data_IF_466777259028
#
_entry.id   IF_466777259028
#
_cell.length_a   1.000
_cell.length_b   1.000
_cell.length_c   1.000
_cell.angle_alpha   90.00
_cell.angle_beta   90.00
_cell.angle_gamma   90.00
#
_symmetry.space_group_name_H-M   'P 1'
#
loop_
_entity.id
_entity.type
_entity.pdbx_description
1 polymer ?
#
# COMPACT_ATOMS: atom_id res chain seq x y z
N UNK A 1 0.82 18.77 25.88
CA UNK A 1 0.81 17.63 25.79
C UNK A 1 1.31 16.91 24.96
N UNK A 2 1.97 16.52 24.18
CA UNK A 2 2.26 15.25 22.80
C UNK A 2 1.22 14.24 23.21
N UNK A 3 0.20 14.55 22.03
CA UNK A 3 -0.62 13.35 22.53
C UNK A 3 0.40 12.04 21.90
N UNK A 4 0.28 11.23 22.69
CA UNK A 4 0.76 9.84 22.14
C UNK A 4 0.40 9.43 21.08
N UNK A 5 1.10 8.84 20.03
CA UNK A 5 0.96 8.42 18.67
C UNK A 5 -0.68 7.51 18.65
N UNK A 6 -1.29 6.90 18.07
CA UNK A 6 -1.92 5.97 18.02
C UNK A 6 -1.16 4.63 17.64
N UNK A 7 -1.40 3.31 17.87
CA UNK A 7 -0.91 2.02 18.27
C UNK A 7 -1.33 2.10 16.58
N UNK A 8 -1.65 2.51 15.93
CA UNK A 8 -2.14 1.56 14.40
C UNK A 8 -1.42 2.77 13.88
N UNK A 9 -0.37 3.33 13.93
CA UNK A 9 0.61 4.31 13.33
C UNK A 9 2.06 4.10 13.56
N UNK A 10 3.05 4.20 13.03
CA UNK A 10 4.29 3.63 13.15
C UNK A 10 5.26 4.55 11.71
N UNK A 11 6.49 4.78 12.28
CA UNK A 11 7.12 5.21 11.41
C UNK A 11 8.23 3.73 11.34
N UNK A 12 8.65 3.74 9.87
CA UNK A 12 9.79 2.40 9.66
C UNK A 12 10.79 2.96 10.20
N UNK A 13 11.65 3.68 10.26
CA UNK A 13 12.85 4.06 11.13
C UNK A 13 12.73 3.87 12.59
N UNK A 14 11.17 3.82 13.56
CA UNK A 14 11.02 3.09 14.72
C UNK A 14 11.14 1.63 15.11
N UNK A 15 11.06 0.88 14.14
CA UNK A 15 10.79 -0.81 14.19
C UNK A 15 11.94 -1.36 13.07
N UNK A 16 12.62 -0.63 12.60
CA UNK A 16 13.54 -1.05 12.01
C UNK A 16 14.43 -1.76 12.60
N UNK A 17 15.08 -3.45 12.16
CA UNK A 17 15.55 -4.63 12.48
C UNK A 17 16.28 -5.09 11.34
N UNK A 18 17.43 -6.00 11.58
CA UNK A 18 17.51 -6.73 10.95
C UNK A 18 17.07 -8.17 9.91
N UNK A 19 16.83 -8.26 9.26
CA UNK A 19 16.13 -8.93 8.48
C UNK A 19 16.36 -10.43 7.94
N UNK A 20 17.09 -11.13 9.31
CA UNK A 20 17.64 -12.64 8.96
C UNK A 20 16.61 -13.54 9.24
N UNK A 21 16.09 -14.28 8.42
CA UNK A 21 15.33 -15.55 8.92
C UNK A 21 16.57 -16.41 10.03
N UNK A 22 15.60 -17.15 11.15
CA UNK A 22 16.49 -17.43 11.97
C UNK A 22 17.07 -18.88 11.50
N UNK A 23 16.81 -19.35 10.11
CA UNK A 23 17.15 -20.61 9.97
C UNK A 23 18.37 -20.04 8.16
N UNK A 24 18.67 -19.07 8.13
CA UNK A 24 19.57 -18.31 6.96
C UNK A 24 20.51 -18.37 7.55
N UNK A 25 22.25 -18.68 7.12
CA UNK A 25 23.40 -17.75 7.55
C UNK A 25 23.56 -16.60 6.52
N UNK A 26 22.50 -16.60 5.65
CA UNK A 26 22.54 -15.15 4.44
C UNK A 26 22.15 -13.63 5.45
N UNK A 27 22.72 -12.69 5.28
CA UNK A 27 22.30 -11.62 5.75
C UNK A 27 21.68 -10.23 4.45
N UNK A 28 20.56 -10.39 4.62
CA UNK A 28 19.02 -9.87 3.63
C UNK A 28 18.95 -8.50 4.15
N UNK A 29 19.89 -7.83 5.09
CA UNK A 29 19.83 -6.30 5.63
C UNK A 29 18.77 -5.97 6.50
N UNK A 30 17.61 -4.98 6.46
CA UNK A 30 17.13 -4.63 7.52
C UNK A 30 15.59 -4.65 6.54
N UNK A 31 14.81 -5.16 7.77
CA UNK A 31 13.08 -4.88 7.54
C UNK A 31 12.40 -4.20 8.83
N UNK A 32 11.40 -3.44 8.52
CA UNK A 32 10.12 -2.58 9.66
C UNK A 32 9.22 -3.64 9.17
N UNK A 33 8.44 -4.53 10.02
CA UNK A 33 7.39 -4.98 9.83
C UNK A 33 6.09 -3.99 10.33
N UNK A 34 5.72 -3.77 9.35
CA UNK A 34 4.68 -2.20 9.50
C UNK A 34 3.53 -3.02 9.83
N UNK A 35 2.70 -4.05 9.08
CA UNK A 35 1.57 -4.50 9.39
C UNK A 35 1.36 -5.37 10.81
N UNK A 36 2.37 -5.62 11.26
CA UNK A 36 2.46 -6.16 12.98
C UNK A 36 2.38 -5.39 13.76
N UNK A 37 3.37 -4.11 13.52
CA UNK A 37 3.62 -3.35 14.55
C UNK A 37 2.04 -2.25 14.42
N UNK A 38 1.13 -1.93 13.44
CA UNK A 38 0.12 -1.38 13.39
C UNK A 38 -1.41 -2.59 13.70
N UNK A 39 -1.14 -4.00 13.95
CA UNK A 39 -2.37 -4.70 14.19
C UNK A 39 -3.02 -5.25 13.12
N UNK A 40 -2.44 -4.97 11.38
CA UNK A 40 -3.45 -5.99 10.59
C UNK A 40 -2.55 -6.75 10.24
N UNK A 41 -3.33 -7.87 9.81
CA UNK A 41 -3.16 -9.01 9.89
C UNK A 41 -3.30 -9.71 9.10
N UNK A 42 -3.96 -9.10 7.82
CA UNK A 42 -4.63 -9.87 6.82
C UNK A 42 -3.74 -9.94 5.24
N UNK A 43 -2.45 -8.88 5.33
CA UNK A 43 -1.75 -8.68 5.02
C UNK A 43 -0.11 -8.65 5.67
N UNK A 44 1.31 -8.74 4.96
CA UNK A 44 2.02 -8.50 5.61
C UNK A 44 3.16 -7.48 4.42
N UNK A 45 3.08 -6.38 5.49
CA UNK A 45 3.67 -4.93 5.01
C UNK A 45 4.74 -5.18 5.46
N UNK A 46 5.80 -4.43 5.04
CA UNK A 46 7.24 -3.80 5.15
C UNK A 46 8.04 -3.34 4.46
N UNK A 47 9.09 -2.33 4.91
CA UNK A 47 9.82 -1.54 4.44
C UNK A 47 10.94 -2.51 4.39
N UNK A 48 11.73 -2.36 3.32
CA UNK A 48 13.40 -3.47 3.63
C UNK A 48 14.25 -2.25 3.44
N UNK A 49 15.29 -2.46 3.97
CA UNK A 49 16.55 -1.68 3.49
C UNK A 49 17.44 -2.74 3.01
N UNK A 50 17.91 -3.03 1.62
CA UNK A 50 19.15 -3.37 1.64
C UNK A 50 20.71 -2.99 0.93
N UNK A 51 21.33 -3.45 1.96
CA UNK A 51 22.78 -2.84 1.98
C UNK A 51 23.69 -3.21 0.51
N UNK A 52 24.82 -2.53 0.08
CA UNK A 52 25.31 -2.63 -1.24
C UNK A 52 25.90 -4.40 -1.28
N UNK A 53 25.96 -5.27 -1.98
CA UNK A 53 25.82 -6.40 -2.29
C UNK A 53 25.17 -7.38 -1.83
N UNK A 54 23.98 -7.33 -1.35
CA UNK A 54 22.80 -7.67 -0.63
C UNK A 54 21.51 -8.04 -1.36
N UNK A 55 21.08 -9.01 -1.11
CA UNK A 55 19.52 -9.35 -1.65
C UNK A 55 18.18 -9.06 -0.31
N UNK A 56 17.46 -9.00 -0.63
CA UNK A 56 15.82 -8.96 0.09
C UNK A 56 15.78 -10.46 1.13
N UNK A 57 16.02 -11.50 -0.35
CA UNK A 57 15.47 -12.75 0.31
C UNK A 57 16.14 -13.78 -0.88
N UNK A 58 15.98 -14.99 -0.64
CA UNK A 58 16.05 -16.20 -1.89
C UNK A 58 15.53 -16.07 -3.32
N UNK A 59 15.97 -16.40 -4.09
CA UNK A 59 15.29 -16.53 -4.95
C UNK A 59 14.13 -17.41 -5.20
N UNK A 60 13.01 -17.14 -5.06
CA UNK A 60 11.45 -17.73 -4.70
C UNK A 60 10.96 -17.60 -5.56
N UNK A 61 9.23 -18.39 -5.83
CA UNK A 61 8.33 -18.46 -5.61
C UNK A 61 7.29 -18.80 -5.23
N UNK A 62 6.22 -18.17 -5.37
CA UNK A 62 5.12 -18.90 -4.38
C UNK A 62 3.74 -19.12 -5.02
N UNK A 63 2.71 -20.07 -3.96
CA UNK A 63 1.72 -20.41 -4.95
C UNK A 63 0.72 -20.15 -4.78
N UNK A 64 0.60 -19.31 -3.74
CA UNK A 64 -0.86 -18.59 -3.75
C UNK A 64 -0.64 -17.19 -3.07
N UNK A 65 0.52 -16.69 -2.58
CA UNK A 65 0.85 -15.47 -2.41
C UNK A 65 0.59 -14.30 -4.01
N UNK A 66 0.03 -13.53 -3.70
CA UNK A 66 0.09 -11.88 -4.36
C UNK A 66 1.03 -10.83 -4.04
N UNK A 67 1.64 -10.62 -4.50
CA UNK A 67 3.26 -9.73 -4.35
C UNK A 67 3.35 -8.96 -4.88
N UNK A 68 3.36 -7.81 -4.19
CA UNK A 68 4.15 -5.99 -5.01
C UNK A 68 5.32 -5.48 -3.71
N UNK A 69 5.72 -5.07 -4.75
CA UNK A 69 7.02 -4.51 -4.37
C UNK A 69 7.22 -2.79 -5.29
N UNK A 70 7.66 -2.00 -4.67
CA UNK A 70 7.56 -0.88 -5.07
C UNK A 70 8.98 0.03 -4.82
N UNK A 71 9.66 0.35 -5.85
CA UNK A 71 11.10 1.13 -5.03
C UNK A 71 11.03 2.28 -4.68
N UNK A 72 11.25 2.68 -3.03
CA UNK A 72 11.10 3.59 -2.56
C UNK A 72 12.81 4.94 -2.65
N UNK A 73 13.57 3.74 -3.06
CA UNK A 73 15.00 4.71 -2.83
C UNK A 73 16.10 3.94 -3.54
N UNK A 74 16.71 4.33 -4.90
CA UNK A 74 18.06 4.05 -5.32
C UNK A 74 17.30 2.93 -6.62
N UNK A 75 18.38 2.12 -7.00
CA UNK A 75 18.13 1.37 -8.36
C UNK A 75 18.72 0.19 -8.17
N UNK A 76 17.66 -0.85 -7.90
CA UNK A 76 17.67 -2.52 -7.41
C UNK A 76 18.15 -3.17 -9.13
N UNK A 77 18.40 -4.57 -8.92
CA UNK A 77 18.17 -4.97 -9.59
C UNK A 77 16.75 -6.21 -9.47
N UNK A 78 15.96 -6.32 -10.13
CA UNK A 78 14.74 -7.13 -10.10
C UNK A 78 15.61 -8.48 -10.91
N UNK A 79 15.73 -9.77 -10.10
CA UNK A 79 16.09 -10.98 -10.42
C UNK A 79 15.16 -11.48 -11.01
N UNK A 80 14.57 -12.06 -11.59
CA UNK A 80 13.29 -12.82 -12.28
C UNK A 80 14.02 -13.99 -13.48
N UNK A 81 13.60 -15.46 -13.38
CA UNK A 81 13.91 -16.48 -13.73
C UNK A 81 15.69 -16.40 -14.22
N UNK A 82 16.16 -16.17 -13.52
CA UNK A 82 17.44 -16.09 -14.05
C UNK A 82 17.77 -14.25 -15.10
N UNK A 83 17.45 -13.65 -15.11
CA UNK A 83 17.05 -12.50 -15.73
C UNK A 83 17.23 -11.29 -14.79
N UNK A 84 18.04 -10.33 -14.84
CA UNK A 84 18.22 -8.94 -14.20
C UNK A 84 17.84 -8.09 -14.88
N UNK A 85 16.73 -7.43 -14.21
CA UNK A 85 15.84 -5.92 -15.08
C UNK A 85 16.41 -4.51 -13.70
N UNK A 86 17.23 -4.03 -14.07
CA UNK A 86 17.06 -2.75 -13.50
C UNK A 86 16.16 -2.11 -13.07
N UNK A 87 15.67 -1.68 -12.33
CA UNK A 87 14.22 -1.02 -11.55
C UNK A 87 14.98 0.49 -11.43
N UNK A 88 14.32 1.42 -11.19
CA UNK A 88 14.28 3.20 -10.57
C UNK A 88 13.28 3.03 -9.59
N UNK A 89 13.65 4.62 -9.07
CA UNK A 89 12.56 5.03 -7.72
C UNK A 89 11.49 4.82 -8.60
N UNK A 90 10.50 4.53 -7.71
CA UNK A 90 8.94 4.55 -7.90
C UNK A 90 8.54 3.67 -9.20
N UNK A 91 9.44 2.47 -9.51
CA UNK A 91 8.91 1.01 -10.24
C UNK A 91 8.11 0.08 -9.18
N UNK A 92 6.75 0.15 -9.67
CA UNK A 92 6.32 -1.51 -8.79
C UNK A 92 6.18 -2.52 -9.60
N UNK A 93 6.72 -3.60 -8.67
CA UNK A 93 6.71 -4.67 -9.37
C UNK A 93 5.08 -5.69 -8.65
N UNK A 94 4.83 -6.78 -9.68
CA UNK A 94 3.54 -7.42 -9.51
C UNK A 94 3.58 -8.89 -9.85
N UNK A 95 3.73 -9.44 -8.94
CA UNK A 95 3.96 -11.03 -9.27
C UNK A 95 2.51 -12.01 -8.44
N UNK A 96 1.80 -12.50 -9.42
CA UNK A 96 0.20 -13.24 -9.43
C UNK A 96 0.85 -14.73 -8.59
N UNK A 97 -0.02 -14.76 -8.05
CA UNK A 97 -0.19 -16.42 -7.56
C UNK A 97 0.02 -17.17 -8.92
N UNK A 98 0.57 -18.74 -8.25
CA UNK A 98 0.52 -19.60 -9.12
C UNK A 98 1.04 -19.56 -10.63
N UNK A 99 1.92 -18.49 -10.59
CA UNK A 99 2.63 -18.49 -11.83
C UNK A 99 4.22 -19.09 -11.73
N UNK A 100 4.61 -19.39 -10.89
CA UNK A 100 5.99 -20.08 -10.90
C UNK A 100 7.15 -19.57 -10.94
N UNK A 101 7.01 -18.03 -11.47
CA UNK A 101 8.14 -16.86 -11.85
C UNK A 101 8.95 -16.86 -10.24
N UNK A 102 9.77 -17.48 -10.19
CA UNK A 102 11.07 -17.51 -9.16
C UNK A 102 11.73 -15.70 -9.24
N UNK A 103 11.42 -15.15 -7.99
CA UNK A 103 12.12 -13.73 -8.30
C UNK A 103 13.11 -13.31 -6.64
N UNK A 104 13.49 -12.10 -6.61
CA UNK A 104 14.33 -12.21 -5.79
C UNK A 104 15.33 -10.43 -6.12
N UNK A 105 14.95 -9.62 -5.28
CA UNK A 105 15.12 -8.11 -5.77
C UNK A 105 16.99 -7.94 -4.99
N UNK A 106 18.31 -7.63 -5.72
CA UNK A 106 19.24 -7.58 -5.27
C UNK A 106 19.91 -5.96 -5.33
N UNK A 107 20.81 -5.93 -4.53
CA UNK A 107 21.55 -4.48 -4.80
C UNK A 107 22.79 -4.31 -4.90
N UNK A 108 23.08 -4.61 -6.06
CA UNK A 108 24.05 -4.77 -7.33
C UNK A 108 24.83 -2.83 -7.56
N UNK A 109 24.28 -1.86 -6.44
CA UNK A 109 24.91 -0.62 -6.25
C UNK A 109 25.77 -0.40 -5.47
N UNK A 110 26.47 0.94 -4.74
CA UNK A 110 26.84 1.51 -3.81
C UNK A 110 26.58 2.30 -2.90
N UNK A 111 25.35 1.80 -2.67
CA UNK A 111 24.16 2.74 -1.64
C UNK A 111 22.86 1.76 -0.90
N UNK A 112 22.30 1.70 -0.25
CA UNK A 112 21.34 1.57 0.11
C UNK A 112 20.33 1.51 -0.77
N UNK A 113 19.44 0.65 -1.12
CA UNK A 113 18.20 0.41 -1.99
C UNK A 113 16.96 0.31 -0.12
N UNK A 114 15.74 0.89 -0.89
CA UNK A 114 14.81 0.91 0.06
C UNK A 114 13.65 0.70 -0.99
N UNK A 115 12.99 -0.45 -0.27
CA UNK A 115 11.83 -1.42 -0.92
C UNK A 115 10.23 -0.91 0.43
N UNK A 116 9.30 -0.71 -0.31
CA UNK A 116 7.98 -1.06 0.74
C UNK A 116 7.58 -2.73 -0.77
N UNK A 117 7.23 -3.49 0.45
CA UNK A 117 6.99 -4.53 0.25
C UNK A 117 5.52 -5.07 0.59
N UNK A 118 4.62 -5.66 -0.07
CA UNK A 118 3.47 -6.11 0.43
C UNK A 118 2.88 -7.14 -0.53
N UNK A 119 2.83 -8.26 0.83
CA UNK A 119 1.96 -9.30 0.38
C UNK A 119 0.71 -9.81 1.13
N UNK A 120 -0.01 -11.21 0.49
CA UNK A 120 -0.97 -11.47 1.53
C UNK A 120 -0.68 -12.57 2.58
N UNK A 121 -1.00 -12.32 3.53
CA UNK A 121 -0.91 -13.03 5.09
C UNK A 121 -0.27 -14.40 4.73
N UNK A 122 1.15 -15.19 4.93
CA UNK A 122 1.16 -16.57 5.11
C UNK A 122 0.16 -17.33 5.61
N UNK A 123 -0.33 -18.62 4.77
CA UNK A 123 -1.53 -19.09 5.76
C UNK A 123 -0.66 -20.58 5.57
N UNK A 124 -0.96 -21.09 6.38
CA UNK A 124 -0.71 -22.61 6.76
C UNK A 124 -0.12 -23.22 5.68
N UNK A 125 -1.13 -23.21 4.77
CA UNK A 125 -0.92 -24.07 3.53
C UNK A 125 -0.32 -23.27 2.21
N UNK A 126 0.69 -22.19 2.78
CA UNK A 126 1.18 -21.67 1.41
C UNK A 126 2.49 -22.56 1.43
N UNK A 127 2.93 -22.26 -0.19
CA UNK A 127 4.04 -23.34 -0.49
C UNK A 127 4.67 -22.34 -1.24
N UNK A 128 5.93 -22.59 -1.22
CA UNK A 128 7.28 -22.19 -1.98
C UNK A 128 8.10 -23.09 -2.82
N UNK A 129 8.81 -22.51 -3.94
CA UNK A 129 10.06 -23.34 -4.37
C UNK A 129 11.06 -22.68 -4.65
N UNK A 130 12.18 -22.83 -4.32
CA UNK A 130 13.74 -21.92 -4.55
C UNK A 130 14.44 -22.90 -5.10
N UNK A 131 14.60 -22.33 -6.79
CA UNK A 131 14.83 -23.25 -7.70
C UNK A 131 16.52 -22.92 -7.97
N UNK A 132 17.27 -22.08 -7.51
CA UNK A 132 18.49 -21.92 -7.28
C UNK A 132 19.03 -22.48 -5.55
N UNK A 133 18.28 -22.87 -4.61
CA UNK A 133 18.56 -23.17 -3.11
C UNK A 133 18.08 -24.90 -2.71
N UNK A 134 19.01 -26.05 -3.84
CA UNK A 134 18.48 -26.85 -3.43
C UNK A 134 18.13 -27.50 -1.44
N UNK A 135 19.66 -26.70 -0.77
CA UNK A 135 19.50 -26.67 0.56
C UNK A 135 17.76 -26.27 1.16
N UNK A 136 17.52 -24.87 1.12
CA UNK A 136 16.16 -24.24 0.86
C UNK A 136 15.32 -24.95 0.68
N UNK A 137 14.90 -25.68 -0.92
CA UNK A 137 13.80 -26.93 -1.03
C UNK A 137 13.66 -27.89 -0.10
N UNK A 138 14.73 -28.91 0.58
CA UNK A 138 14.71 -29.43 1.66
C UNK A 138 14.44 -29.44 3.08
N UNK A 139 14.58 -28.14 3.31
CA UNK A 139 14.03 -27.38 4.50
C UNK A 139 12.63 -27.36 3.85
N UNK A 140 11.81 -26.77 2.86
CA UNK A 140 10.57 -26.41 2.74
C UNK A 140 9.94 -27.54 2.72
N UNK A 141 10.80 -28.88 2.32
CA UNK A 141 9.96 -30.33 2.27
C UNK A 141 9.96 -30.71 3.63
N UNK A 142 10.87 -30.35 4.80
CA UNK A 142 10.82 -30.75 6.37
C UNK A 142 9.59 -30.05 6.74
N UNK A 143 9.37 -28.67 6.45
CA UNK A 143 8.45 -28.32 6.74
C UNK A 143 7.03 -28.18 6.17
N UNK A 144 6.72 -28.99 5.31
CA UNK A 144 5.33 -29.05 4.40
C UNK A 144 5.43 -27.86 4.10
N UNK A 145 6.12 -27.42 3.29
CA UNK A 145 6.12 -25.99 2.67
C UNK A 145 6.84 -26.07 1.35
N UNK A 146 6.98 -27.35 0.31
CA UNK A 146 7.71 -27.12 -1.00
C UNK A 146 6.22 -27.53 -1.92
N UNK A 147 6.62 -26.00 -2.95
CA UNK A 147 5.44 -26.48 -4.05
C UNK A 147 5.87 -27.52 -4.95
N UNK A 148 5.19 -28.42 -5.10
CA UNK A 148 6.33 -29.70 -5.81
C UNK A 148 5.61 -29.88 -7.40
N UNK A 149 4.67 -29.08 -7.53
CA UNK A 149 3.87 -28.50 -8.89
C UNK A 149 4.08 -27.74 -9.59
N UNK A 150 5.00 -26.69 -9.25
CA UNK A 150 5.53 -25.50 -9.23
C UNK A 150 5.43 -25.49 -10.95
N UNK A 151 5.01 -24.56 -11.60
CA UNK A 151 5.02 -24.77 -12.84
C UNK A 151 6.77 -24.13 -13.22
N UNK A 152 7.51 -25.11 -14.11
CA UNK A 152 8.24 -25.02 -14.53
C UNK A 152 9.57 -24.09 -15.70
N UNK A 153 9.99 -22.98 -15.50
CA UNK A 153 10.45 -21.85 -16.20
C UNK A 153 11.73 -22.17 -16.40
N UNK A 154 12.40 -21.70 -17.69
CA UNK A 154 13.63 -21.68 -18.38
C UNK A 154 14.22 -21.11 -18.03
N UNK A 155 15.38 -20.85 -16.84
CA UNK A 155 16.04 -20.61 -15.67
C UNK A 155 16.71 -19.56 -17.02
N UNK A 156 17.01 -18.59 -17.13
CA UNK A 156 18.23 -17.94 -17.47
C UNK A 156 19.55 -18.12 -16.98
N UNK A 157 20.79 -17.02 -17.32
CA UNK A 157 22.22 -17.59 -16.72
C UNK A 157 22.22 -16.86 -15.82
N UNK A 158 21.92 -15.99 -15.15
CA UNK A 158 21.78 -15.60 -14.11
C UNK A 158 21.82 -15.96 -12.81
N UNK A 159 22.26 -15.99 -11.31
CA UNK A 159 22.33 -17.40 -10.59
C UNK A 159 21.48 -16.46 -8.96
N UNK A 160 21.07 -15.38 -9.74
CA UNK A 160 21.13 -14.67 -8.46
C UNK A 160 21.40 -13.85 -7.59
N UNK A 161 22.65 -14.47 -7.69
CA UNK A 161 23.72 -13.94 -6.21
C UNK A 161 24.35 -12.42 -6.67
N UNK A 162 23.94 -11.80 -5.75
CA UNK A 162 24.74 -10.27 -5.85
C UNK A 162 26.25 -9.84 -6.08
N UNK A 163 26.69 -9.06 -7.32
CA UNK A 163 27.48 -9.11 -8.26
C UNK A 163 27.40 -9.80 -9.38
N UNK A 164 26.63 -10.85 -9.43
CA UNK A 164 26.45 -11.74 -10.66
C UNK A 164 25.40 -10.58 -11.83
N UNK A 165 25.92 -10.14 -13.05
CA UNK A 165 25.29 -9.35 -14.05
C UNK A 165 25.29 -10.19 -15.85
N UNK A 166 25.46 -11.52 -15.17
CA UNK A 166 25.08 -12.25 -16.55
C UNK A 166 23.22 -12.31 -16.87
N UNK A 167 22.80 -12.44 -18.00
CA UNK A 167 21.07 -12.30 -18.10
C UNK A 167 20.83 -10.82 -17.98
N UNK A 168 21.28 -9.72 -18.01
CA UNK A 168 20.68 -8.33 -17.84
C UNK A 168 19.86 -7.89 -18.95
N UNK A 169 18.65 -7.47 -18.60
CA UNK A 169 17.62 -7.52 -20.07
C UNK A 169 17.60 -5.95 -20.15
N UNK A 170 17.66 -5.25 -21.20
CA UNK A 170 17.46 -3.63 -21.03
C UNK A 170 16.02 -3.20 -21.04
N UNK A 171 14.91 -4.26 -21.28
CA UNK A 171 13.49 -4.01 -21.61
C UNK A 171 12.90 -4.34 -20.16
N UNK A 172 12.65 -3.18 -19.62
CA UNK A 172 11.56 -4.04 -18.05
C UNK A 172 10.38 -5.00 -18.36
N UNK A 173 10.08 -5.68 -17.58
CA UNK A 173 8.79 -6.97 -18.28
C UNK A 173 7.99 -6.35 -17.71
N UNK A 174 6.46 -6.98 -18.35
CA UNK A 174 5.43 -6.53 -18.38
C UNK A 174 4.52 -6.44 -17.11
N UNK A 175 5.08 -7.28 -15.73
CA UNK A 175 5.27 -7.19 -14.91
C UNK A 175 5.90 -5.89 -13.83
N UNK A 176 6.25 -5.07 -14.63
CA UNK A 176 7.21 -3.99 -13.83
C UNK A 176 6.25 -2.56 -14.42
N UNK A 177 6.01 -1.54 -13.95
CA UNK A 177 5.88 -0.55 -14.28
C UNK A 177 6.24 0.49 -13.28
N UNK A 178 6.14 1.88 -13.91
CA UNK A 178 6.40 3.42 -13.17
C UNK A 178 5.32 3.53 -12.80
N UNK A 179 5.06 4.04 -11.39
CA UNK A 179 3.67 4.59 -11.37
C UNK A 179 3.23 5.88 -11.88
N UNK A 180 3.51 6.91 -12.30
CA UNK A 180 3.56 8.09 -13.11
C UNK A 180 2.98 7.67 -14.73
N UNK A 181 3.58 6.69 -14.82
CA UNK A 181 2.81 5.99 -16.26
C UNK A 181 1.61 5.40 -16.41
N UNK A 182 0.79 5.02 -14.74
CA UNK A 182 -0.49 4.39 -14.15
C UNK A 182 -1.12 5.56 -13.64
N UNK A 183 -0.76 6.76 -13.37
CA UNK A 183 -1.54 8.25 -13.28
C UNK A 183 -2.70 8.31 -13.97
N UNK A 184 -3.80 8.76 -13.16
CA UNK A 184 -4.93 8.88 -14.02
C UNK A 184 -4.69 10.44 -14.41
N UNK A 185 -5.04 11.09 -15.66
CA UNK A 185 -5.05 12.62 -15.54
C UNK A 185 -6.56 13.06 -14.66
N UNK A 186 -7.20 12.10 -14.34
CA UNK A 186 -8.48 13.31 -13.37
C UNK A 186 -8.85 12.39 -12.37
N UNK A 187 -8.48 13.46 -11.18
CA UNK A 187 -8.87 13.08 -9.90
C UNK A 187 -10.29 11.81 -9.49
N UNK A 188 -10.57 11.08 -8.37
CA UNK A 188 -11.88 9.96 -8.36
C UNK A 188 -12.79 11.46 -7.51
N UNK A 189 -13.54 10.71 -7.65
CA UNK A 189 -14.73 11.61 -7.09
C UNK A 189 -16.22 10.66 -6.93
N UNK A 190 -16.51 10.49 -5.57
CA UNK A 190 -17.79 9.93 -5.08
C UNK A 190 -18.75 10.09 -6.14
N UNK A 191 -19.79 9.14 -6.64
CA UNK A 191 -20.93 9.77 -7.19
C UNK A 191 -21.60 10.69 -6.90
N UNK A 192 -22.31 11.47 -7.54
CA UNK A 192 -22.92 12.77 -7.43
C UNK A 192 -22.18 13.72 -6.29
N UNK A 193 -20.83 13.90 -6.60
CA UNK A 193 -20.00 14.58 -6.28
C UNK A 193 -19.31 15.75 -6.78
N UNK A 194 -18.79 16.77 -6.83
CA UNK A 194 -18.10 17.62 -7.78
C UNK A 194 -16.78 17.72 -6.78
N UNK A 195 -16.16 17.06 -5.73
CA UNK A 195 -15.08 16.99 -5.00
C UNK A 195 -14.07 16.02 -5.65
N UNK A 196 -13.47 16.90 -6.08
CA UNK A 196 -11.91 16.09 -6.26
C UNK A 196 -11.05 15.51 -5.20
N UNK A 197 -10.82 14.31 -5.54
CA UNK A 197 -9.96 13.63 -4.39
C UNK A 197 -8.91 13.15 -4.98
N UNK A 198 -8.39 12.06 -5.12
CA UNK A 198 -6.80 11.83 -5.51
C UNK A 198 -6.27 11.09 -6.67
N UNK A 199 -5.93 11.51 -7.57
CA UNK A 199 -5.30 10.89 -8.89
C UNK A 199 -4.66 9.06 -8.49
N UNK A 200 -4.49 8.43 -8.85
CA UNK A 200 -4.23 6.85 -9.26
C UNK A 200 -3.58 6.35 -9.94
N UNK A 201 -2.74 5.65 -9.51
CA UNK A 201 -2.06 4.86 -10.36
C UNK A 201 -2.37 3.12 -9.71
N UNK A 202 -3.36 2.44 -10.38
CA UNK A 202 -3.60 1.28 -9.68
C UNK A 202 -2.87 -0.20 -10.22
N UNK A 203 -2.04 -0.67 -9.46
CA UNK A 203 -1.33 -1.75 -9.85
C UNK A 203 -1.92 -3.20 -10.37
N UNK A 204 -2.86 -3.02 -8.81
CA UNK A 204 -3.88 -4.01 -8.82
C UNK A 204 -4.36 -4.66 -10.26
N UNK A 205 -5.19 -3.19 -10.51
CA UNK A 205 -6.00 -3.35 -12.30
C UNK A 205 -4.72 -3.74 -12.85
N UNK A 206 -3.57 -3.12 -13.27
CA UNK A 206 -2.36 -3.66 -14.59
C UNK A 206 -2.29 -5.32 -14.14
N UNK A 207 -2.11 -5.33 -12.50
CA UNK A 207 -1.86 -7.03 -12.88
C UNK A 207 -2.74 -8.08 -12.27
N UNK A 208 -4.05 -7.45 -12.74
CA UNK A 208 -5.06 -8.09 -12.31
C UNK A 208 -5.18 -9.37 -10.99
N UNK A 209 -4.66 -8.51 -9.62
CA UNK A 209 -4.64 -8.88 -8.87
C UNK A 209 -6.13 -9.07 -8.06
N UNK A 210 -6.59 -10.43 -7.62
CA UNK A 210 -7.91 -10.90 -6.99
C UNK A 210 -8.31 -10.60 -5.73
N UNK A 211 -7.00 -10.53 -4.62
CA UNK A 211 -7.26 -10.62 -3.18
C UNK A 211 -6.38 -9.22 -2.63
N UNK A 212 -5.72 -8.69 -3.35
CA UNK A 212 -5.37 -7.52 -2.86
C UNK A 212 -5.59 -5.92 -3.75
N UNK A 213 -5.62 -4.99 -3.18
CA UNK A 213 -6.04 -3.80 -3.81
C UNK A 213 -4.94 -3.05 -3.45
N UNK A 214 -3.87 -2.48 -4.72
CA UNK A 214 -2.69 -1.86 -4.63
C UNK A 214 -2.71 -0.92 -5.45
N UNK A 215 -2.35 0.81 -5.32
CA UNK A 215 -2.21 1.85 -5.51
C UNK A 215 -1.57 2.75 -4.91
N UNK A 216 -0.98 3.47 -5.70
CA UNK A 216 0.02 5.11 -5.97
C UNK A 216 -1.15 6.21 -5.93
N UNK A 217 -1.05 7.05 -4.72
CA UNK A 217 -2.24 8.03 -5.08
C UNK A 217 -1.20 9.48 -4.83
N UNK A 218 -1.77 10.19 -5.73
CA UNK A 218 -1.19 11.67 -5.35
C UNK A 218 -2.07 12.43 -4.97
N UNK A 219 -2.27 13.48 -3.50
CA UNK A 219 -3.39 14.05 -2.86
C UNK A 219 -2.42 15.47 -2.79
N UNK A 220 -3.50 16.04 -4.35
CA UNK A 220 -2.91 17.56 -4.66
C UNK A 220 -3.30 18.45 -2.95
N UNK A 221 -2.55 19.60 -3.06
CA UNK A 221 -2.90 20.15 -1.61
C UNK A 221 -4.72 20.47 -1.72
N UNK A 222 -5.21 20.58 -0.64
CA UNK A 222 -6.06 21.21 -0.37
C UNK A 222 -7.47 19.81 -0.39
N UNK A 223 -6.66 18.47 -0.56
CA UNK A 223 -7.35 17.27 -0.65
C UNK A 223 -7.40 16.55 0.28
N UNK A 224 -8.58 15.37 0.22
CA UNK A 224 -8.66 14.41 0.89
C UNK A 224 -8.13 12.95 0.36
N UNK A 225 -7.97 11.74 0.59
CA UNK A 225 -7.91 9.99 0.10
C UNK A 225 -9.61 9.78 -0.61
N UNK A 226 -10.13 10.06 0.41
CA UNK A 226 -12.05 9.42 0.40
C UNK A 226 -12.74 10.61 1.51
N UNK A 227 -14.21 10.23 1.49
CA UNK A 227 -14.77 10.75 2.68
C UNK A 227 -14.42 9.78 3.94
N UNK A 228 -14.34 10.77 5.13
CA UNK A 228 -14.44 9.57 6.57
C UNK A 228 -15.18 9.11 6.38
N UNK A 229 -14.49 7.43 6.78
CA UNK A 229 -15.56 6.19 6.21
C UNK A 229 -14.88 5.34 7.24
N UNK A 230 -15.44 4.14 7.42
CA UNK A 230 -15.03 2.92 8.54
C UNK A 230 -15.42 1.42 7.29
N UNK A 231 -14.83 0.39 7.23
CA UNK A 231 -14.55 -0.89 6.37
C UNK A 231 -14.81 -1.91 7.50
N UNK A 232 -15.88 -2.63 7.64
CA UNK A 232 -16.42 -4.04 7.85
C UNK A 232 -15.39 -4.81 7.63
N UNK A 233 -15.02 -5.77 6.35
CA UNK A 233 -14.54 -6.72 6.25
C UNK A 233 -12.97 -6.58 6.03
N UNK A 234 -12.52 -5.54 5.51
CA UNK A 234 -11.28 -5.51 4.66
C UNK A 234 -10.54 -4.66 5.72
N UNK A 235 -9.15 -5.24 5.87
CA UNK A 235 -8.04 -4.66 6.45
C UNK A 235 -7.74 -3.50 5.68
N UNK A 236 -7.48 -1.56 5.74
CA UNK A 236 -6.53 -0.88 4.82
C UNK A 236 -5.51 -0.43 5.37
N UNK A 237 -4.37 0.22 4.57
CA UNK A 237 -3.54 0.86 5.29
C UNK A 237 -2.88 1.75 4.02
N UNK A 238 -2.31 3.47 4.56
CA UNK A 238 -1.95 4.10 3.98
C UNK A 238 -0.03 4.32 4.38
N UNK A 239 0.63 3.92 3.55
CA UNK A 239 2.31 4.65 3.64
C UNK A 239 2.72 5.89 2.62
N UNK A 240 3.17 7.06 3.34
CA UNK A 240 3.89 7.86 3.26
C UNK A 240 4.71 7.75 2.68
N UNK A 241 4.88 7.73 0.93
CA UNK A 241 6.04 8.19 -0.01
C UNK A 241 7.19 9.22 0.06
N UNK A 242 6.32 10.12 0.03
CA UNK A 242 7.03 11.62 0.22
C UNK A 242 5.55 12.67 0.80
N UNK A 243 5.89 14.04 1.31
CA UNK A 243 5.11 15.01 1.98
C UNK A 243 4.96 15.00 3.48
N UNK A 244 4.01 15.50 3.32
CA UNK A 244 3.19 15.54 4.87
C UNK A 244 1.53 15.51 4.83
N UNK A 245 1.19 15.08 5.68
CA UNK A 245 -0.12 14.64 5.75
C UNK A 245 -0.76 15.06 6.86
N UNK A 246 -2.16 15.47 7.59
CA UNK A 246 -2.70 15.35 8.68
C UNK A 246 -3.90 13.82 8.37
N UNK A 247 -3.82 12.61 9.26
CA UNK A 247 -4.27 11.54 9.42
C UNK A 247 -5.59 11.91 10.23
N UNK A 248 -6.80 12.04 10.22
CA UNK A 248 -8.14 12.16 10.60
C UNK A 248 -8.78 10.39 10.91
N UNK A 249 -8.68 10.20 12.37
CA UNK A 249 -8.96 9.08 12.68
C UNK A 249 -10.17 9.48 13.76
N UNK A 250 -11.46 9.21 13.51
CA UNK A 250 -12.78 9.41 14.65
C UNK A 250 -12.85 10.97 15.17
N UNK A 251 -12.34 11.62 14.40
CA UNK A 251 -12.53 13.06 14.56
C UNK A 251 -11.21 13.86 15.55
N UNK A 252 -9.96 12.66 15.34
CA UNK A 252 -9.00 13.47 15.96
C UNK A 252 -8.23 13.11 14.40
N UNK A 253 -6.99 14.23 14.84
CA UNK A 253 -6.01 14.53 13.73
C UNK A 253 -4.44 13.95 14.03
N UNK A 254 -3.71 13.51 13.35
CA UNK A 254 -2.48 12.69 13.64
C UNK A 254 -1.48 13.49 12.65
N UNK A 255 -0.10 14.30 12.60
CA UNK A 255 0.21 14.21 11.73
C UNK A 255 1.30 13.39 11.48
N UNK A 256 1.59 13.12 9.98
CA UNK A 256 2.53 12.20 9.41
C UNK A 256 3.34 12.66 8.48
N UNK A 257 4.21 11.91 7.96
CA UNK A 257 5.24 12.77 7.22
C UNK A 257 5.49 11.20 6.24
N UNK A 258 6.98 11.25 5.46
CA UNK A 258 7.67 10.45 4.40
C UNK A 258 8.34 9.15 5.52
N UNK A 259 7.41 8.11 5.46
CA UNK A 259 8.02 6.80 5.81
C UNK A 259 7.27 6.14 7.07
N UNK A 260 6.00 7.12 7.10
CA UNK A 260 5.05 7.13 8.28
C UNK A 260 3.87 5.68 7.81
N UNK A 261 3.62 4.82 8.54
CA UNK A 261 2.47 3.98 7.96
C UNK A 261 1.47 4.18 8.99
N UNK A 262 0.19 3.48 8.58
CA UNK A 262 -1.23 3.65 9.41
C UNK A 262 -1.56 2.94 8.73
N UNK A 263 -2.43 1.59 9.64
CA UNK A 263 -3.39 0.25 9.13
C UNK A 263 -4.29 0.55 10.09
N UNK A 264 -5.48 0.49 9.65
CA UNK A 264 -6.89 0.33 9.88
C UNK A 264 -7.46 -1.49 9.72
N UNK A 265 -7.37 -2.25 10.96
CA UNK A 265 -8.19 -3.65 11.03
C UNK A 265 -9.46 -3.40 10.67
N UNK A 266 -10.17 -4.18 9.70
CA UNK A 266 -11.56 -4.44 9.52
C UNK A 266 -12.52 -4.66 10.53
N UNK A 267 -13.54 -4.41 10.69
CA UNK A 267 -14.35 -4.59 11.69
C UNK A 267 -14.67 -3.66 13.00
N UNK A 268 -13.21 -2.44 13.65
CA UNK A 268 -13.18 -1.82 14.29
C UNK A 268 -14.17 -0.37 14.26
N UNK A 269 -14.76 -0.27 12.96
CA UNK A 269 -15.15 0.90 12.95
C UNK A 269 -14.89 2.41 13.13
N UNK A 270 -13.32 2.47 12.58
CA UNK A 270 -12.51 3.39 13.44
C UNK A 270 -12.50 4.56 12.08
N UNK A 271 -13.15 5.48 12.34
CA UNK A 271 -13.70 6.45 10.77
C UNK A 271 -12.14 6.76 10.37
N UNK A 272 -12.06 6.93 8.98
CA UNK A 272 -10.52 7.42 8.82
C UNK A 272 -10.67 7.83 7.50
N UNK A 273 -9.49 9.60 7.18
CA UNK A 273 -9.37 9.65 6.29
C UNK A 273 -7.87 10.68 6.00
N UNK A 274 -7.13 10.35 5.23
CA UNK A 274 -5.70 11.18 4.96
C UNK A 274 -6.05 12.59 4.20
N UNK A 275 -5.36 13.65 4.70
CA UNK A 275 -5.83 14.85 4.15
C UNK A 275 -4.76 15.67 3.57
N UNK A 276 -4.21 16.30 3.16
CA UNK A 276 -3.49 17.49 2.79
C UNK A 276 -3.84 18.40 2.99
N UNK A 277 -3.17 19.10 3.84
CA UNK A 277 -3.33 20.13 4.28
C UNK A 277 -2.11 21.06 4.17
N UNK A 278 -1.10 20.24 2.90
CA UNK A 278 0.18 21.43 2.95
C UNK A 278 0.13 21.71 1.51
N UNK A 279 0.54 22.41 1.06
CA UNK A 279 1.50 23.38 -0.37
C UNK A 279 1.88 22.72 -1.23
N UNK A 280 2.41 21.41 -0.96
CA UNK A 280 2.68 20.53 -1.92
C UNK A 280 1.69 19.30 -2.23
N UNK A 281 2.07 18.20 -3.40
CA UNK A 281 1.78 17.40 -3.78
C UNK A 281 2.60 16.11 -2.72
N UNK A 282 1.34 15.23 -1.75
CA UNK A 282 1.76 14.38 -1.27
C UNK A 282 1.86 13.11 -2.03
N UNK A 283 2.45 11.75 -2.23
CA UNK A 283 2.37 10.73 -3.04
C UNK A 283 2.56 9.57 -1.59
N UNK A 284 1.49 8.40 -1.94
CA UNK A 284 0.77 7.75 -1.04
C UNK A 284 1.07 5.83 -1.61
N UNK A 285 1.24 4.93 -1.23
CA UNK A 285 0.68 4.01 -1.12
C UNK A 285 0.10 3.88 -0.15
N UNK A 286 -1.46 3.33 -1.13
CA UNK A 286 -2.40 2.83 -0.17
C UNK A 286 -2.84 0.95 -0.81
N UNK A 287 -3.59 0.13 -0.34
CA UNK A 287 -3.98 -1.11 -0.36
C UNK A 287 -4.59 -1.21 0.93
N UNK A 288 -4.92 -2.67 0.26
CA UNK A 288 -6.14 -3.03 1.11
C UNK A 288 -6.54 -4.75 0.47
N UNK A 289 -7.50 -5.00 1.30
CA UNK A 289 -8.19 -6.69 0.79
C UNK A 289 -9.12 -5.87 -0.55
N UNK A 290 -8.61 -7.10 -1.49
CA UNK A 290 -10.45 -7.22 -2.36
C UNK A 290 -10.81 -8.03 -2.46
N UNK A 291 -11.66 -8.00 -1.27
CA UNK A 291 -13.11 -9.06 -0.61
C UNK A 291 -13.74 -9.27 -1.97
N UNK A 292 -13.74 -10.79 -2.03
CA UNK A 292 -15.00 -11.90 -3.11
C UNK A 292 -16.19 -11.25 -2.55
N UNK A 293 -16.78 -10.92 -1.78
CA UNK A 293 -17.76 -10.58 -0.89
C UNK A 293 -18.02 -9.45 -0.64
N UNK A 294 -19.01 -8.51 -0.87
CA UNK A 294 -19.70 -7.28 -1.29
C UNK A 294 -19.19 -6.75 0.69
N UNK A 295 -18.29 -6.10 0.66
CA UNK A 295 -17.55 -5.09 1.50
C UNK A 295 -18.51 -4.29 1.98
N UNK A 296 -18.68 -3.89 3.27
CA UNK A 296 -19.48 -3.08 3.92
C UNK A 296 -18.85 -1.33 4.44
N UNK A 297 -19.61 -0.40 4.20
CA UNK A 297 -18.84 1.07 4.87
C UNK A 297 -20.11 1.58 5.72
N UNK A 298 -19.33 2.47 6.76
CA UNK A 298 -19.97 3.44 7.19
C UNK A 298 -19.14 5.19 7.18
N UNK A 299 -20.01 5.92 5.88
CA UNK A 299 -19.79 6.91 5.98
C UNK A 299 -19.96 7.83 7.05
N UNK A 300 -19.17 8.58 7.70
CA UNK A 300 -19.67 9.33 9.01
C UNK A 300 -20.40 10.42 8.74
N UNK A 301 -20.12 11.30 7.77
CA UNK A 301 -20.34 12.53 7.51
C UNK A 301 -21.48 12.97 6.31
N UNK A 302 -21.66 11.46 5.94
CA UNK A 302 -22.39 11.08 4.52
C UNK A 302 -23.54 10.17 4.77
N UNK A 303 -24.62 10.53 5.51
CA UNK A 303 -25.82 10.18 5.46
C UNK A 303 -26.85 9.38 4.85
N UNK A 304 -27.03 10.56 3.73
CA UNK A 304 -27.36 10.58 2.63
C UNK A 304 -27.10 8.88 1.82
N UNK A 305 -25.68 9.19 1.49
CA UNK A 305 -24.86 8.30 0.98
C UNK A 305 -24.92 7.14 1.79
N UNK A 306 -24.76 6.92 3.08
CA UNK A 306 -25.38 5.54 3.29
C UNK A 306 -26.00 4.69 3.02
N UNK A 307 -27.47 5.24 2.73
CA UNK A 307 -28.37 4.87 2.52
C UNK A 307 -28.90 4.66 0.83
N UNK A 308 -28.32 5.36 0.03
CA UNK A 308 -27.37 5.12 -1.57
C UNK A 308 -26.97 3.93 -1.88
N UNK A 309 -26.07 3.45 -0.62
CA UNK A 309 -24.98 2.13 -1.14
C UNK A 309 -25.64 0.94 -0.59
N UNK A 310 -27.04 1.33 -0.28
CA UNK A 310 -28.01 -0.17 0.35
C UNK A 310 -27.14 -1.71 0.76
N UNK A 311 -26.62 -2.65 0.40
CA UNK A 311 -26.41 -3.95 1.35
C UNK A 311 -24.77 -3.33 0.86
N UNK A 312 -24.27 -2.57 1.16
CA UNK A 312 -22.70 -1.75 0.95
C UNK A 312 -22.61 -1.17 2.32
N UNK A 313 -23.87 -0.85 3.09
CA UNK A 313 -24.17 -0.32 3.98
C UNK A 313 -23.99 -1.00 5.32
N UNK A 314 -22.80 -0.52 6.26
CA UNK A 314 -22.23 -1.10 7.23
C UNK A 314 -22.95 -0.62 8.37
N UNK A 315 -24.41 -0.85 8.48
CA UNK A 315 -25.49 -0.91 9.72
C UNK A 315 -25.52 -0.98 11.54
N UNK A 316 -24.57 -2.17 11.51
CA UNK A 316 -24.17 -2.11 12.81
C UNK A 316 -23.18 -1.99 13.42
N UNK A 317 -22.40 -0.91 12.86
CA UNK A 317 -21.29 -0.59 13.09
C UNK A 317 -20.75 -0.44 14.35
N UNK A 318 -19.30 -0.36 15.28
CA UNK A 318 -19.25 -0.03 16.42
C UNK A 318 -19.04 1.32 16.48
N UNK A 319 -19.61 2.39 17.30
CA UNK A 319 -20.44 3.23 17.50
C UNK A 319 -19.04 4.42 18.37
N UNK A 320 -18.57 5.06 17.76
CA UNK A 320 -17.45 5.76 18.12
C UNK A 320 -17.82 7.23 18.37
N UNK A 321 -17.35 7.72 19.64
CA UNK A 321 -17.29 9.02 19.91
C UNK A 321 -16.43 9.89 19.24
N UNK A 322 -17.02 11.14 18.05
CA UNK A 322 -16.12 11.45 16.95
C UNK A 322 -15.47 12.87 18.05
N UNK A 323 -14.50 13.11 17.96
CA UNK A 323 -13.52 14.41 18.05
C UNK A 323 -13.69 15.41 17.29
N UNK A 324 -13.50 16.52 17.55
CA UNK A 324 -14.01 18.06 17.22
C UNK A 324 -13.49 18.03 15.64
N UNK A 325 -12.81 17.17 14.97
CA UNK A 325 -12.38 17.77 13.57
C UNK A 325 -13.48 17.21 12.79
N UNK A 326 -13.75 17.74 11.27
CA UNK A 326 -14.81 16.86 10.61
C UNK A 326 -14.34 16.43 9.36
N UNK A 327 -13.19 16.09 9.35
CA UNK A 327 -12.28 15.05 8.23
C UNK A 327 -12.37 15.98 6.94
N UNK A 328 -12.26 17.19 6.76
CA UNK A 328 -11.89 17.66 6.04
C UNK A 328 -11.02 19.05 5.40
N UNK A 329 -10.66 18.59 4.38
CA UNK A 329 -9.30 19.72 4.46
C UNK A 329 -9.45 21.48 4.60
N UNK A 330 -8.72 21.87 5.11
CA UNK A 330 -9.17 23.42 5.30
C UNK A 330 -9.26 24.46 4.60
N UNK A 331 -8.54 24.07 3.26
CA UNK A 331 -9.00 24.54 2.23
C UNK A 331 -10.48 24.42 1.28
N UNK A 332 -10.91 23.12 1.73
CA UNK A 332 -12.25 22.57 1.17
C UNK A 332 -13.08 23.42 2.62
N UNK A 333 -12.74 23.62 3.69
CA UNK A 333 -13.80 23.86 5.08
C UNK A 333 -13.84 25.39 4.32
N UNK A 334 -12.78 26.00 4.50
CA UNK A 334 -12.91 27.46 4.24
C UNK A 334 -14.16 28.19 3.16
N UNK A 335 -14.37 26.96 1.64
CA UNK A 335 -15.13 27.25 0.85
C UNK A 335 -17.03 27.27 1.32
N UNK A 336 -17.13 25.97 2.13
CA UNK A 336 -18.26 25.73 2.99
C UNK A 336 -19.02 26.95 3.92
N UNK A 337 -19.88 27.51 3.14
CA UNK A 337 -20.94 28.78 3.91
C UNK A 337 -20.83 28.70 5.15
N UNK A 338 -20.39 29.39 5.99
CA UNK A 338 -20.01 29.63 7.30
C UNK A 338 -21.06 29.16 8.40
N UNK A 339 -22.63 29.67 7.85
CA UNK A 339 -23.44 28.93 8.79
C UNK A 339 -23.58 27.64 9.26
N UNK A 340 -23.44 26.72 7.88
CA UNK A 340 -22.74 25.06 7.90
C UNK A 340 -21.80 24.50 8.67
N UNK A 341 -20.79 25.29 9.04
CA UNK A 341 -18.87 24.63 9.12
C UNK A 341 -19.37 24.56 10.64
N UNK A 342 -20.28 24.97 11.67
CA UNK A 342 -20.51 24.00 12.75
C UNK A 342 -20.97 22.76 12.79
N UNK A 343 -21.97 22.22 12.06
CA UNK A 343 -22.28 21.20 11.70
C UNK A 343 -21.87 20.23 10.82
N UNK A 344 -21.09 19.45 11.18
CA UNK A 344 -19.66 18.29 10.31
C UNK A 344 -20.88 18.12 9.40
N UNK A 345 -21.68 16.89 9.40
CA UNK A 345 -22.55 16.49 8.56
C UNK A 345 -23.15 17.77 7.08
N UNK A 346 -23.98 18.82 7.77
CA UNK A 346 -23.75 19.26 7.01
C UNK A 346 -22.82 20.26 6.09
N UNK A 347 -21.89 20.18 6.77
CA UNK A 347 -20.70 20.95 6.21
C UNK A 347 -20.15 20.11 5.05
N UNK A 348 -19.92 18.62 5.56
CA UNK A 348 -19.18 17.52 4.60
C UNK A 348 -20.61 17.71 3.39
N UNK A 349 -21.62 17.60 3.46
CA UNK A 349 -22.80 17.09 2.27
C UNK A 349 -22.56 18.69 1.79
N UNK A 350 -22.65 19.62 2.14
CA UNK A 350 -22.30 20.71 1.17
C UNK A 350 -21.12 20.99 0.63
N UNK A 351 -19.67 20.58 1.40
CA UNK A 351 -18.38 20.68 0.49
C UNK A 351 -18.52 19.18 -0.88
N UNK A 352 -19.66 18.57 -0.94
CA UNK A 352 -19.43 17.30 -1.81
C UNK A 352 -19.99 18.68 -3.30
N UNK A 353 -20.73 19.57 -3.26
CA UNK A 353 -21.06 20.47 -3.98
C UNK A 353 -19.97 21.24 -4.81
N UNK A 354 -18.91 22.00 -3.81
CA UNK A 354 -18.23 22.99 -3.73
C UNK A 354 -17.31 22.69 -5.40
N UNK A 355 -16.95 21.40 -6.35
CA UNK A 355 -16.12 21.27 -7.12
C UNK A 355 -16.07 22.11 -8.13
N UNK A 356 -17.03 22.27 -8.62
CA UNK A 356 -17.39 23.46 -9.67
C UNK A 356 -17.49 25.12 -9.37
N UNK A 357 -16.12 25.43 -9.57
CA UNK A 357 -15.99 27.02 -9.94
C UNK A 357 -17.19 27.16 -11.00
N UNK A 358 -18.12 28.39 -10.22
CA UNK A 358 -18.32 29.02 -11.89
C UNK A 358 -17.30 29.69 -12.48
N UNK A 359 -16.74 29.18 -13.60
CA UNK A 359 -16.12 29.78 -14.26
C UNK A 359 -17.04 30.90 -14.92
N UNK A 360 -17.36 32.18 -14.88
CA UNK A 360 -18.22 33.19 -15.08
C UNK A 360 -17.07 33.08 -16.64
N UNK A 361 -18.29 32.63 -17.99
CA UNK A 361 -18.18 33.25 -19.22
C UNK A 361 -18.15 34.61 -18.52
N UNK A 362 -17.46 35.09 -19.23
CA UNK A 362 -16.81 36.93 -19.76
C UNK A 362 -17.17 36.44 -21.31
#
# INVERSE_FOLDING_TARGET
MTSKRPNFITGWREIEAPAAPPSSPEDFGFASELSAATGINHFRVAHLRIPPGKRGYPPMAMDDLEIFSFVLEGTPDLWADGHLHRLEEGDGVTFNARTGLAHTLINNTDRDVRLFVMTEAFRRNSRATHPLDPAGEDNLRKMNMFWANAPKHKLGPNKGAPGDKAGRKRVKPGFVAHWRDLLTKKAGRYPKSDEDLVLNARYDNRARFSRIGMRVQVLKPGRRTSWPHAERDEDEFIFIVSGKVDAWNDGHITPMEAGDFIGWAGGTGIAHVIINNSDEDVVVIVGGERSRLVNQYFYSFHKKYNKEIGEGYWADHPKHKLGPHDGMPDALRARVPKRLQSDPVKANEAARLLGKSKTKKK
#
